data_IF_094646591533
#
_entry.id   IF_094646591533
#
_cell.length_a   1.000
_cell.length_b   1.000
_cell.length_c   1.000
_cell.angle_alpha   90.00
_cell.angle_beta   90.00
_cell.angle_gamma   90.00
#
_symmetry.space_group_name_H-M   'P 1'
#
loop_
_entity.id
_entity.type
_entity.pdbx_description
1 polymer ?
#
# COMPACT_ATOMS: atom_id res chain seq x y z
N UNK A 1 -65.45 54.54 77.71
CA UNK A 1 -64.50 55.34 76.37
C UNK A 1 -63.19 54.68 77.00
N UNK A 2 -62.47 53.50 77.71
CA UNK A 2 -61.29 52.94 77.62
C UNK A 2 -61.13 51.64 77.01
N UNK A 3 -62.28 51.27 76.28
CA UNK A 3 -62.26 50.07 75.74
C UNK A 3 -61.32 50.51 73.94
N UNK A 4 -62.26 51.89 73.79
CA UNK A 4 -61.97 52.42 72.51
C UNK A 4 -60.41 53.26 72.34
N UNK A 5 -59.91 53.65 73.55
CA UNK A 5 -58.66 54.46 74.07
C UNK A 5 -57.76 53.44 73.78
N UNK A 6 -58.13 52.03 74.39
CA UNK A 6 -56.94 50.69 74.29
C UNK A 6 -56.80 50.21 72.90
N UNK A 7 -57.93 50.28 72.11
CA UNK A 7 -57.84 49.46 70.77
C UNK A 7 -56.98 50.95 69.88
N UNK A 8 -57.19 51.98 70.48
CA UNK A 8 -56.29 53.30 69.21
C UNK A 8 -54.90 53.06 69.83
N UNK A 9 -54.53 52.78 70.76
CA UNK A 9 -53.05 52.43 71.36
C UNK A 9 -52.77 51.11 70.68
N UNK A 10 -53.44 50.11 70.54
CA UNK A 10 -53.15 49.15 69.65
C UNK A 10 -52.87 49.05 68.53
N UNK A 11 -53.73 49.89 67.40
CA UNK A 11 -53.42 50.01 66.39
C UNK A 11 -52.18 51.21 66.16
N UNK A 12 -51.98 52.12 66.96
CA UNK A 12 -51.00 52.68 66.66
C UNK A 12 -49.80 52.13 66.82
N UNK A 13 -49.79 50.64 68.11
CA UNK A 13 -48.40 50.26 67.72
C UNK A 13 -48.18 49.24 66.21
N UNK A 14 -49.30 49.09 65.73
CA UNK A 14 -49.54 48.15 64.77
C UNK A 14 -48.54 48.87 63.77
N UNK A 15 -49.56 50.51 63.56
CA UNK A 15 -49.00 51.44 62.70
C UNK A 15 -47.38 51.63 62.33
N UNK A 16 -46.89 51.87 64.13
CA UNK A 16 -45.21 51.72 64.28
C UNK A 16 -44.46 50.63 64.03
N UNK A 17 -44.83 49.47 64.05
CA UNK A 17 -44.49 48.40 63.36
C UNK A 17 -44.35 48.33 61.94
N UNK A 18 -45.53 48.60 61.45
CA UNK A 18 -45.87 48.25 60.03
C UNK A 18 -44.85 49.42 59.77
N UNK A 19 -44.57 50.86 59.75
CA UNK A 19 -43.91 51.60 59.02
C UNK A 19 -42.25 51.47 59.56
N UNK A 20 -41.89 50.60 60.43
CA UNK A 20 -40.24 50.38 60.99
C UNK A 20 -40.14 49.11 59.83
N UNK A 21 -41.23 47.84 59.33
CA UNK A 21 -41.29 47.24 58.69
C UNK A 21 -40.85 48.19 57.16
N UNK A 22 -41.59 49.08 56.80
CA UNK A 22 -41.60 48.99 55.69
C UNK A 22 -39.77 50.19 55.59
N UNK A 23 -39.47 50.80 56.53
CA UNK A 23 -38.28 51.51 56.25
C UNK A 23 -37.06 50.07 56.40
N UNK A 24 -37.15 49.14 56.99
CA UNK A 24 -36.58 47.83 56.72
C UNK A 24 -36.35 47.53 55.24
N UNK A 25 -37.57 47.34 54.88
CA UNK A 25 -37.73 46.88 53.02
C UNK A 25 -37.20 47.94 52.12
N UNK A 26 -37.53 49.76 52.52
CA UNK A 26 -37.27 49.91 51.83
C UNK A 26 -35.26 50.16 51.72
N UNK A 27 -35.20 50.36 53.15
CA UNK A 27 -33.23 49.95 53.07
C UNK A 27 -32.82 48.87 52.59
N UNK A 28 -33.12 47.69 52.48
CA UNK A 28 -33.52 46.32 51.81
C UNK A 28 -33.46 46.78 49.73
N UNK A 29 -34.24 46.86 49.81
CA UNK A 29 -33.82 47.78 48.32
C UNK A 29 -33.32 48.36 48.19
N UNK A 30 -32.76 49.68 48.84
CA UNK A 30 -31.71 50.33 48.26
C UNK A 30 -30.29 49.37 48.42
N UNK A 31 -29.78 48.76 49.47
CA UNK A 31 -29.04 47.61 49.71
C UNK A 31 -28.67 46.84 48.13
N UNK A 32 -30.04 46.34 47.93
CA UNK A 32 -30.09 45.17 46.26
C UNK A 32 -29.71 46.05 45.13
N UNK A 33 -30.16 47.34 45.29
CA UNK A 33 -30.20 48.19 43.94
C UNK A 33 -28.41 48.50 43.85
N UNK A 34 -27.80 49.20 44.86
CA UNK A 34 -26.15 49.29 45.01
C UNK A 34 -25.59 48.01 44.26
N UNK A 35 -25.93 46.92 45.27
CA UNK A 35 -25.50 45.61 44.95
C UNK A 35 -25.93 45.04 43.15
N UNK A 36 -27.11 45.38 42.76
CA UNK A 36 -26.82 45.41 41.42
C UNK A 36 -25.97 45.85 39.98
N UNK A 37 -26.29 47.17 40.48
CA UNK A 37 -24.90 48.26 39.86
C UNK A 37 -23.20 47.91 39.99
N UNK A 38 -23.27 47.72 41.24
CA UNK A 38 -22.00 46.95 41.30
C UNK A 38 -21.46 45.54 40.39
N UNK A 39 -22.49 45.05 40.36
CA UNK A 39 -22.56 43.27 39.54
C UNK A 39 -22.68 43.63 38.42
N UNK A 40 -23.48 44.77 38.02
CA UNK A 40 -23.43 44.90 36.26
C UNK A 40 -22.09 45.59 36.07
N UNK A 41 -21.35 46.68 36.66
CA UNK A 41 -20.57 47.05 36.37
C UNK A 41 -19.09 46.20 36.45
N UNK A 42 -19.25 44.98 37.45
CA UNK A 42 -18.23 43.88 36.95
C UNK A 42 -18.19 43.32 36.26
N UNK A 43 -19.85 42.99 35.15
CA UNK A 43 -20.11 42.35 33.96
C UNK A 43 -19.58 42.80 33.38
N UNK A 44 -19.61 44.71 33.25
CA UNK A 44 -19.22 45.26 32.08
C UNK A 44 -17.68 45.24 31.88
N UNK A 45 -16.98 45.24 32.73
CA UNK A 45 -15.61 44.88 32.94
C UNK A 45 -15.13 43.94 32.63
N UNK A 46 -15.93 42.82 32.76
CA UNK A 46 -15.15 40.83 32.45
C UNK A 46 -15.79 41.04 30.61
N UNK A 47 -16.54 41.77 30.49
CA UNK A 47 -17.04 41.57 28.93
C UNK A 47 -15.95 42.63 27.94
N UNK A 48 -15.24 43.84 28.93
CA UNK A 48 -13.81 44.38 28.27
C UNK A 48 -12.70 43.97 28.06
N UNK A 49 -12.53 42.37 29.15
CA UNK A 49 -11.36 41.90 29.18
C UNK A 49 -11.90 40.64 28.29
N UNK A 50 -12.61 40.50 28.71
CA UNK A 50 -13.36 39.14 27.45
C UNK A 50 -13.12 39.90 25.60
N UNK A 51 -13.29 40.87 25.28
CA UNK A 51 -12.98 41.28 23.87
C UNK A 51 -11.86 41.40 24.08
N UNK A 52 -10.69 42.04 24.84
CA UNK A 52 -9.73 42.42 24.39
C UNK A 52 -8.77 40.84 24.74
N UNK A 53 -9.16 39.81 25.32
CA UNK A 53 -8.71 38.74 25.44
C UNK A 53 -8.74 37.93 23.72
N UNK A 54 -10.15 38.28 22.92
CA UNK A 54 -10.52 38.09 21.92
C UNK A 54 -9.57 38.39 20.60
N UNK A 55 -9.14 39.61 20.69
CA UNK A 55 -8.08 40.52 20.35
C UNK A 55 -6.98 40.19 20.06
N UNK A 56 -6.63 39.90 21.36
CA UNK A 56 -5.36 39.47 21.13
C UNK A 56 -4.58 37.91 20.73
N UNK A 57 -6.24 36.96 21.14
CA UNK A 57 -5.94 35.81 20.47
C UNK A 57 -6.01 35.82 19.38
N UNK A 58 -7.05 36.25 18.22
CA UNK A 58 -7.10 36.42 16.95
C UNK A 58 -5.15 37.09 15.78
N UNK A 59 -4.99 37.92 17.09
CA UNK A 59 -3.35 38.58 16.66
C UNK A 59 -2.30 37.48 16.53
N UNK A 60 -2.69 36.43 17.88
CA UNK A 60 -1.57 35.58 17.83
C UNK A 60 -2.12 34.50 17.13
N UNK A 61 -3.29 34.31 16.43
CA UNK A 61 -3.51 33.03 15.15
C UNK A 61 -2.73 33.93 14.04
N UNK A 62 -2.95 34.96 13.45
CA UNK A 62 -2.34 35.71 12.13
C UNK A 62 -0.73 35.57 12.58
N UNK A 63 -0.60 35.48 13.93
CA UNK A 63 1.13 35.63 14.04
C UNK A 63 1.44 34.32 13.76
N UNK A 64 0.73 33.21 14.48
CA UNK A 64 0.91 31.69 14.13
C UNK A 64 1.25 30.93 12.79
N UNK A 65 0.46 31.70 11.92
CA UNK A 65 -0.21 31.41 10.43
C UNK A 65 1.31 31.89 10.17
N UNK A 66 1.52 33.20 9.54
CA UNK A 66 2.96 33.40 9.64
C UNK A 66 4.07 32.54 9.84
N UNK A 67 3.75 32.56 10.61
CA UNK A 67 5.54 31.69 11.55
C UNK A 67 5.15 30.06 10.73
N UNK A 68 4.52 29.59 10.90
CA UNK A 68 3.64 28.15 10.16
C UNK A 68 4.69 28.60 8.76
N UNK A 69 3.83 29.58 7.90
CA UNK A 69 4.41 29.46 6.29
C UNK A 69 6.03 29.82 6.63
N UNK A 70 6.54 30.97 7.29
CA UNK A 70 7.75 30.65 7.13
C UNK A 70 8.71 29.70 7.81
N UNK A 71 8.11 28.57 8.75
CA UNK A 71 9.12 27.70 9.12
C UNK A 71 8.82 26.48 7.64
N UNK A 72 8.01 26.67 6.91
CA UNK A 72 7.42 25.74 5.30
C UNK A 72 8.47 26.22 4.75
N UNK A 73 8.39 27.38 4.13
CA UNK A 73 9.35 27.88 3.76
C UNK A 73 10.97 27.78 3.44
N UNK A 74 11.62 28.06 5.00
CA UNK A 74 12.86 27.86 5.62
C UNK A 74 13.00 26.26 4.96
N UNK A 75 12.25 25.25 5.52
CA UNK A 75 12.40 23.82 5.09
C UNK A 75 12.46 23.68 3.77
N UNK A 76 11.70 24.16 2.73
CA UNK A 76 11.63 23.96 1.36
C UNK A 76 12.94 24.32 0.50
N UNK A 77 13.62 25.32 1.01
CA UNK A 77 15.21 25.84 1.62
C UNK A 77 16.02 25.17 1.46
N UNK A 78 16.10 24.55 2.94
CA UNK A 78 16.82 23.55 3.62
C UNK A 78 17.00 22.20 2.37
N UNK A 79 15.83 21.40 1.69
CA UNK A 79 16.02 20.37 1.12
C UNK A 79 16.19 20.82 -0.51
N UNK A 80 16.28 22.23 -1.15
CA UNK A 80 17.00 22.60 -2.25
C UNK A 80 18.09 22.89 -1.74
N UNK A 81 18.79 22.87 -0.78
CA UNK A 81 20.15 23.37 -0.11
C UNK A 81 20.98 22.03 -0.72
N UNK A 82 20.34 20.91 -0.05
CA UNK A 82 20.77 19.85 0.57
C UNK A 82 20.57 18.47 -1.25
N UNK A 83 19.81 19.38 -1.88
CA UNK A 83 20.13 18.69 -3.15
C UNK A 83 20.76 19.06 -4.22
N UNK A 84 21.24 20.45 -4.19
CA UNK A 84 21.96 20.98 -4.70
C UNK A 84 23.45 20.62 -4.00
N UNK A 85 23.76 20.59 -3.18
CA UNK A 85 24.77 19.59 -2.64
C UNK A 85 25.34 18.42 -3.25
N UNK A 86 24.16 17.22 -2.74
CA UNK A 86 23.96 16.57 -3.98
C UNK A 86 24.99 16.68 -5.28
N UNK A 87 24.12 17.52 -5.93
CA UNK A 87 24.47 17.84 -7.35
C UNK A 87 26.17 18.25 -7.73
N UNK A 88 26.20 19.46 -6.93
CA UNK A 88 27.68 18.96 -6.83
C UNK A 88 28.63 18.41 -6.61
N UNK A 89 28.29 17.37 -5.55
CA UNK A 89 29.35 16.13 -5.08
C UNK A 89 29.35 14.85 -6.32
N UNK A 90 28.53 14.84 -7.12
CA UNK A 90 28.06 13.66 -8.41
C UNK A 90 28.96 14.96 -9.83
N UNK A 91 28.40 15.91 -9.67
CA UNK A 91 29.39 16.98 -10.98
C UNK A 91 30.57 16.85 -10.76
N UNK A 92 31.17 17.34 -9.29
CA UNK A 92 32.50 16.50 -9.20
C UNK A 92 33.59 15.52 -9.45
N UNK A 93 32.43 14.54 -8.54
CA UNK A 93 32.79 12.70 -9.77
C UNK A 93 32.87 12.73 -10.67
N UNK A 94 32.04 13.33 -11.72
CA UNK A 94 32.33 13.34 -12.85
C UNK A 94 33.36 13.87 -13.57
N UNK A 95 34.03 15.01 -12.72
CA UNK A 95 35.16 15.89 -13.15
C UNK A 95 36.53 14.65 -13.08
N UNK A 96 36.16 14.40 -11.92
CA UNK A 96 37.10 13.84 -11.19
C UNK A 96 37.47 12.12 -12.39
N UNK A 97 36.48 11.83 -12.88
CA UNK A 97 36.32 10.74 -13.66
C UNK A 97 36.80 11.22 -15.79
N UNK A 98 36.72 12.12 -15.70
CA UNK A 98 37.17 13.05 -16.71
C UNK A 98 38.29 13.39 -16.58
N UNK A 99 38.83 13.76 -15.48
CA UNK A 99 40.05 13.86 -15.68
C UNK A 99 41.10 13.09 -15.36
N UNK A 100 41.12 11.90 -14.75
CA UNK A 100 41.89 10.36 -14.98
C UNK A 100 41.99 10.30 -16.03
N UNK A 101 40.28 9.96 -17.03
CA UNK A 101 40.56 9.46 -18.22
C UNK A 101 41.47 10.40 -19.03
N UNK A 102 41.49 11.66 -19.01
CA UNK A 102 42.78 12.44 -19.90
C UNK A 102 44.16 12.16 -19.38
N UNK A 103 44.28 12.06 -17.83
CA UNK A 103 45.75 11.57 -17.65
C UNK A 103 46.24 10.15 -18.35
N UNK A 104 45.51 9.25 -18.12
CA UNK A 104 45.18 8.01 -19.13
C UNK A 104 45.92 8.01 -20.34
N UNK A 105 44.44 9.14 -21.02
CA UNK A 105 45.02 9.29 -22.66
C UNK A 105 46.93 10.00 -22.37
N UNK A 106 46.32 10.58 -21.92
CA UNK A 106 48.44 11.55 -21.86
C UNK A 106 49.16 10.33 -21.55
N UNK A 107 49.44 9.44 -20.74
CA UNK A 107 50.13 8.25 -20.46
C UNK A 107 50.26 7.35 -21.91
N UNK A 108 49.14 7.39 -22.28
CA UNK A 108 49.05 6.17 -23.48
C UNK A 108 49.59 7.63 -24.77
N UNK A 109 49.68 8.30 -24.86
CA UNK A 109 50.37 9.44 -25.82
C UNK A 109 51.94 9.40 -25.43
N UNK A 110 52.69 9.49 -24.39
CA UNK A 110 53.60 9.30 -24.12
C UNK A 110 54.43 7.76 -24.17
N UNK A 111 53.26 6.68 -24.04
CA UNK A 111 53.88 5.51 -23.98
C UNK A 111 54.45 4.96 -25.83
N UNK A 112 53.36 5.70 -26.36
CA UNK A 112 53.90 6.22 -27.74
C UNK A 112 54.16 7.14 -28.78
N UNK A 113 54.93 7.92 -27.99
CA UNK A 113 55.44 8.83 -28.90
C UNK A 113 57.06 8.18 -29.52
N UNK A 114 57.26 7.11 -29.62
CA UNK A 114 58.44 6.34 -30.09
C UNK A 114 57.55 6.00 -31.25
N UNK A 115 56.33 5.95 -31.16
CA UNK A 115 55.41 5.21 -32.60
C UNK A 115 55.44 6.39 -33.48
N UNK A 116 55.43 7.57 -33.23
CA UNK A 116 55.14 8.75 -33.94
C UNK A 116 56.72 9.46 -34.60
N UNK A 117 57.80 8.50 -33.80
CA UNK A 117 58.88 9.53 -34.07
C UNK A 117 59.54 8.20 -35.26
N UNK A 118 59.34 6.97 -35.26
CA UNK A 118 60.26 5.90 -36.06
C UNK A 118 58.76 4.89 -37.00
N UNK A 119 57.95 5.34 -37.42
CA UNK A 119 57.04 4.41 -37.92
C UNK A 119 57.85 3.37 -38.86
N UNK A 120 57.88 2.31 -38.27
CA UNK A 120 58.31 0.88 -39.04
C UNK A 120 58.10 0.91 -40.46
N UNK A 121 58.67 0.83 -41.60
CA UNK A 121 58.59 0.47 -43.14
C UNK A 121 57.48 -0.50 -43.43
N UNK A 122 56.73 -0.75 -42.40
CA UNK A 122 55.50 -1.89 -42.92
C UNK A 122 54.07 -1.93 -41.82
N UNK A 123 54.49 -0.51 -41.15
CA UNK A 123 53.44 -0.52 -40.33
C UNK A 123 52.00 -0.20 -40.84
N UNK A 124 52.01 0.07 -41.88
CA UNK A 124 50.66 0.75 -42.22
C UNK A 124 50.00 -0.80 -43.74
N UNK A 125 51.07 -1.72 -43.74
CA UNK A 125 50.46 -2.97 -44.51
C UNK A 125 49.83 -3.79 -43.36
N UNK A 126 50.93 -3.89 -41.96
CA UNK A 126 50.51 -4.74 -41.13
C UNK A 126 49.23 -3.77 -40.42
N UNK A 127 48.65 -2.83 -39.87
CA UNK A 127 47.51 -2.19 -39.57
C UNK A 127 46.68 -2.61 -40.23
N UNK A 128 46.76 -2.35 -41.87
CA UNK A 128 45.94 -2.59 -42.76
C UNK A 128 45.34 -4.15 -42.43
N UNK A 129 45.86 -4.82 -42.40
CA UNK A 129 45.88 -6.62 -42.11
C UNK A 129 45.21 -6.77 -41.22
N UNK A 130 45.58 -6.01 -39.75
CA UNK A 130 44.81 -5.71 -38.39
C UNK A 130 43.44 -5.73 -38.49
N UNK A 131 43.30 -4.16 -39.30
CA UNK A 131 42.08 -3.31 -39.59
C UNK A 131 41.25 -4.63 -39.90
N UNK A 132 41.58 -5.15 -41.33
CA UNK A 132 40.41 -6.38 -41.67
C UNK A 132 40.32 -7.48 -40.47
N UNK A 133 40.83 -7.99 -40.18
CA UNK A 133 41.00 -9.17 -39.08
C UNK A 133 39.89 -8.29 -37.89
N UNK A 134 40.08 -7.43 -37.40
CA UNK A 134 39.11 -6.67 -36.60
C UNK A 134 38.01 -6.18 -37.05
N UNK A 135 37.97 -5.87 -38.40
CA UNK A 135 36.45 -5.27 -39.07
C UNK A 135 35.80 -6.58 -39.66
N UNK A 136 36.37 -7.84 -39.43
CA UNK A 136 35.39 -9.28 -39.68
C UNK A 136 35.23 -9.71 -38.23
N UNK A 137 36.17 -9.18 -37.56
CA UNK A 137 35.50 -10.11 -35.94
C UNK A 137 34.56 -9.31 -34.96
N UNK A 138 34.08 -7.53 -35.90
CA UNK A 138 33.44 -6.68 -35.07
C UNK A 138 32.05 -7.03 -35.92
N UNK A 139 32.10 -7.67 -37.30
CA UNK A 139 30.78 -7.77 -38.42
C UNK A 139 30.30 -9.15 -36.98
N UNK A 140 31.35 -10.29 -36.81
CA UNK A 140 30.86 -11.26 -36.41
C UNK A 140 30.01 -11.17 -34.80
N UNK A 141 30.61 -9.94 -33.83
CA UNK A 141 30.28 -9.64 -32.86
C UNK A 141 29.03 -8.80 -33.00
N UNK A 142 28.91 -8.28 -33.74
CA UNK A 142 27.48 -7.52 -33.90
C UNK A 142 26.44 -8.46 -34.67
N UNK A 143 26.90 -9.53 -35.49
CA UNK A 143 25.97 -10.57 -35.84
C UNK A 143 25.80 -11.32 -34.85
N UNK A 144 26.59 -11.85 -33.49
CA UNK A 144 25.89 -12.42 -32.45
C UNK A 144 25.36 -11.41 -31.39
N UNK A 145 25.57 -10.31 -31.57
CA UNK A 145 24.50 -9.44 -30.39
C UNK A 145 23.33 -9.43 -31.36
N UNK A 146 22.71 -9.07 -32.68
CA UNK A 146 21.76 -9.37 -33.33
C UNK A 146 20.83 -10.61 -32.90
N UNK A 147 21.47 -11.45 -32.69
CA UNK A 147 21.34 -13.10 -32.26
C UNK A 147 20.80 -12.68 -30.93
N UNK A 148 21.26 -12.26 -29.85
CA UNK A 148 21.45 -12.42 -28.85
C UNK A 148 20.15 -11.45 -28.25
N UNK A 149 19.86 -10.26 -29.09
CA UNK A 149 18.51 -9.20 -28.60
C UNK A 149 17.30 -10.07 -29.69
N UNK A 150 17.63 -10.58 -30.48
CA UNK A 150 16.35 -11.95 -31.12
C UNK A 150 15.62 -12.53 -29.96
N UNK A 151 16.69 -13.29 -29.16
CA UNK A 151 16.70 -14.12 -28.24
C UNK A 151 16.60 -13.05 -26.97
N UNK A 152 16.55 -12.00 -26.81
CA UNK A 152 16.20 -11.48 -25.85
C UNK A 152 14.46 -11.50 -25.74
N UNK A 153 14.08 -10.64 -27.04
CA UNK A 153 12.89 -9.99 -27.15
C UNK A 153 12.01 -11.22 -27.41
N UNK A 154 12.01 -12.72 -27.49
CA UNK A 154 11.54 -13.99 -28.04
C UNK A 154 11.32 -14.48 -26.01
N UNK A 155 12.34 -14.12 -25.23
CA UNK A 155 12.18 -14.53 -24.12
C UNK A 155 11.71 -13.54 -23.02
N UNK A 156 11.59 -11.96 -23.67
CA UNK A 156 11.09 -11.41 -22.94
C UNK A 156 9.39 -11.00 -23.66
N UNK A 157 9.30 -11.69 -24.46
CA UNK A 157 7.84 -11.42 -25.09
C UNK A 157 7.17 -13.13 -24.50
N UNK A 158 7.75 -14.16 -24.27
CA UNK A 158 7.53 -15.31 -22.94
C UNK A 158 7.69 -14.69 -21.85
N UNK A 159 8.06 -13.87 -21.09
CA UNK A 159 8.17 -13.29 -19.46
C UNK A 159 6.74 -12.27 -19.90
N UNK A 160 6.75 -11.70 -20.77
CA UNK A 160 5.07 -10.39 -20.96
C UNK A 160 4.06 -11.83 -20.49
N UNK A 161 4.00 -12.81 -21.70
CA UNK A 161 2.80 -13.78 -21.25
C UNK A 161 2.75 -14.07 -20.23
N UNK A 162 3.61 -14.72 -18.96
CA UNK A 162 3.92 -15.23 -17.69
C UNK A 162 2.86 -14.14 -17.03
N UNK A 163 3.55 -13.02 -17.03
CA UNK A 163 3.53 -11.94 -16.16
C UNK A 163 1.92 -11.28 -16.73
N UNK A 164 1.61 -11.35 -17.56
CA UNK A 164 -0.10 -11.40 -17.60
C UNK A 164 -0.84 -12.25 -17.59
N UNK A 165 -0.53 -13.60 -17.32
CA UNK A 165 -0.82 -14.81 -16.83
C UNK A 165 -1.09 -14.57 -14.81
N UNK A 166 0.26 -14.44 -14.59
CA UNK A 166 0.20 -13.61 -13.62
C UNK A 166 -0.69 -12.49 -12.83
N UNK A 167 -0.81 -11.52 -13.40
CA UNK A 167 -1.72 -9.94 -13.28
C UNK A 167 -2.88 -10.30 -13.47
N UNK A 168 -3.27 -11.34 -14.10
CA UNK A 168 -4.43 -11.63 -14.48
C UNK A 168 -5.31 -12.97 -13.60
N UNK A 169 -4.24 -13.31 -12.92
CA UNK A 169 -4.65 -14.40 -11.88
C UNK A 169 -5.24 -15.69 -12.21
N UNK A 170 -5.35 -15.35 -13.65
CA UNK A 170 -5.21 -16.59 -14.15
C UNK A 170 -4.43 -18.45 -14.16
N UNK A 171 -4.86 -18.86 -12.73
CA UNK A 171 -4.18 -20.43 -13.10
C UNK A 171 -3.64 -21.16 -14.57
N UNK A 172 -2.42 -20.70 -14.33
CA UNK A 172 -1.95 -21.53 -15.98
C UNK A 172 -2.23 -22.61 -15.95
N UNK A 173 -3.21 -23.55 -15.86
CA UNK A 173 -3.38 -24.65 -16.37
C UNK A 173 -2.56 -25.28 -17.26
N UNK A 174 -1.88 -26.57 -17.33
CA UNK A 174 -1.11 -26.78 -18.16
C UNK A 174 -1.54 -27.08 -19.39
N UNK A 175 -1.02 -26.99 -20.36
CA UNK A 175 -1.60 -27.21 -21.84
C UNK A 175 -3.19 -28.40 -21.53
N UNK A 176 -2.44 -29.57 -21.85
CA UNK A 176 -3.46 -30.61 -21.80
C UNK A 176 -4.60 -30.99 -20.68
N UNK A 177 -4.40 -30.20 -19.54
CA UNK A 177 -5.22 -30.18 -18.72
C UNK A 177 -6.98 -29.24 -19.07
N UNK A 178 -6.28 -28.09 -20.02
CA UNK A 178 -6.90 -26.88 -20.65
C UNK A 178 -7.67 -28.10 -21.89
N UNK A 179 -7.22 -28.80 -22.55
CA UNK A 179 -7.97 -29.67 -23.75
C UNK A 179 -8.64 -30.46 -22.69
N UNK A 180 -7.96 -31.16 -21.95
CA UNK A 180 -9.29 -32.19 -20.99
C UNK A 180 -10.88 -31.06 -20.44
N UNK A 181 -10.07 -30.17 -20.50
CA UNK A 181 -11.43 -29.57 -19.74
C UNK A 181 -12.58 -28.89 -20.93
N UNK A 182 -11.80 -28.28 -21.94
CA UNK A 182 -12.59 -28.27 -23.04
C UNK A 182 -13.48 -29.37 -23.77
N UNK A 183 -12.42 -30.11 -24.09
CA UNK A 183 -13.49 -31.83 -24.03
C UNK A 183 -14.74 -31.94 -23.22
N UNK A 184 -14.58 -31.71 -21.78
CA UNK A 184 -15.17 -31.89 -20.57
C UNK A 184 -16.58 -31.15 -21.57
N UNK A 185 -16.40 -30.02 -21.44
CA UNK A 185 -17.47 -29.00 -22.01
C UNK A 185 -17.89 -29.13 -23.15
N UNK A 186 -17.01 -29.77 -24.20
CA UNK A 186 -17.47 -29.92 -25.43
C UNK A 186 -18.54 -31.02 -25.26
N UNK A 187 -18.44 -31.81 -24.30
CA UNK A 187 -19.03 -33.40 -24.38
C UNK A 187 -20.61 -32.71 -23.47
N UNK A 188 -20.45 -31.69 -23.10
CA UNK A 188 -21.81 -31.29 -22.24
C UNK A 188 -21.64 -32.05 -20.22
N UNK A 189 -20.34 -32.46 -19.75
CA UNK A 189 -20.10 -33.18 -18.49
C UNK A 189 -20.00 -32.19 -17.78
N UNK A 190 -20.03 -30.95 -18.07
CA UNK A 190 -20.08 -30.03 -16.96
C UNK A 190 -20.71 -30.22 -15.46
N UNK A 191 -21.74 -30.47 -15.37
CA UNK A 191 -22.53 -31.03 -14.29
C UNK A 191 -22.54 -32.08 -13.60
N UNK A 192 -21.35 -32.98 -14.38
CA UNK A 192 -21.37 -33.95 -13.80
C UNK A 192 -19.44 -34.08 -13.28
N UNK A 193 -18.96 -33.59 -13.38
CA UNK A 193 -17.29 -33.37 -13.35
C UNK A 193 -17.08 -31.91 -13.02
N UNK A 194 -16.87 -32.15 -11.30
CA UNK A 194 -16.30 -30.54 -10.99
C UNK A 194 -14.69 -30.05 -11.38
N UNK A 195 -14.15 -29.33 -11.95
CA UNK A 195 -12.34 -28.93 -11.60
C UNK A 195 -12.31 -28.39 -13.30
N UNK A 196 -11.06 -28.23 -12.62
CA UNK A 196 -10.19 -28.22 -11.73
C UNK A 196 -10.12 -27.90 -10.78
N UNK A 197 -9.76 -28.72 -9.33
CA UNK A 197 -9.85 -28.62 -7.96
C UNK A 197 -9.37 -26.75 -7.94
N UNK A 198 -8.26 -26.81 -8.54
CA UNK A 198 -7.18 -25.29 -8.41
C UNK A 198 -8.58 -23.60 -8.77
N UNK A 199 -8.82 -24.09 -9.46
CA UNK A 199 -10.13 -23.19 -9.77
C UNK A 199 -11.36 -22.66 -8.64
N UNK A 200 -11.52 -23.75 -8.14
CA UNK A 200 -12.37 -23.96 -6.81
C UNK A 200 -12.14 -23.75 -5.76
N UNK A 201 -10.94 -22.77 -5.32
CA UNK A 201 -9.86 -22.82 -3.95
C UNK A 201 -9.99 -21.48 -4.09
N UNK A 202 -10.16 -20.91 -2.80
CA UNK A 202 -9.23 -19.33 -2.17
C UNK A 202 -8.70 -19.11 -1.12
N UNK A 203 -7.38 -19.02 -1.23
CA UNK A 203 -6.78 -19.10 -0.08
C UNK A 203 -6.12 -17.55 0.15
N UNK A 204 -5.61 -16.99 1.05
CA UNK A 204 -4.99 -15.89 1.38
C UNK A 204 -3.74 -16.31 0.20
N UNK A 205 -2.81 -14.59 -0.40
CA UNK A 205 -2.31 -14.46 -1.17
C UNK A 205 -0.55 -14.92 -0.05
N UNK A 206 -0.62 -14.62 0.59
CA UNK A 206 0.74 -14.77 1.78
C UNK A 206 0.90 -16.23 1.99
N UNK A 207 0.05 -17.17 2.09
CA UNK A 207 -0.11 -18.79 2.25
C UNK A 207 -0.13 -19.44 1.11
N UNK A 208 -0.57 -18.89 -0.11
CA UNK A 208 -0.19 -19.33 -1.49
C UNK A 208 0.70 -20.76 -1.52
N UNK A 209 1.84 -19.84 -1.69
CA UNK A 209 3.13 -21.11 -1.79
C UNK A 209 3.56 -22.41 -1.23
N UNK A 210 3.03 -22.20 0.16
CA UNK A 210 2.55 -23.20 1.57
C UNK A 210 1.21 -24.15 0.77
N UNK A 211 0.68 -23.39 0.84
CA UNK A 211 -0.86 -24.78 0.61
C UNK A 211 -0.60 -25.11 -0.72
N UNK A 212 0.09 -24.29 -1.87
CA UNK A 212 -0.03 -25.00 -3.36
C UNK A 212 1.25 -26.25 -2.88
N UNK A 213 2.29 -26.21 -2.13
CA UNK A 213 3.08 -26.81 -1.68
C UNK A 213 2.94 -28.47 -1.00
N UNK A 214 1.66 -27.78 -0.45
CA UNK A 214 0.99 -29.03 0.20
C UNK A 214 0.18 -30.08 -0.58
N UNK A 215 -0.82 -29.75 -1.12
CA UNK A 215 -1.50 -29.83 -1.92
C UNK A 215 -0.63 -30.41 -3.05
N UNK A 216 -0.07 -30.02 -3.95
CA UNK A 216 0.84 -30.66 -4.90
C UNK A 216 -0.18 -30.48 -6.07
N UNK A 217 0.93 -30.12 -7.50
CA UNK A 217 0.13 -29.66 -8.45
C UNK A 217 -0.45 -30.76 -9.09
N UNK A 218 -0.36 -31.80 -8.85
CA UNK A 218 -1.28 -33.14 -9.24
C UNK A 218 -2.60 -33.13 -8.85
N UNK A 219 -2.79 -32.85 -7.59
CA UNK A 219 -4.41 -32.81 -7.12
C UNK A 219 -4.43 -31.41 -7.41
N UNK A 220 -3.88 -30.44 -6.93
CA UNK A 220 -4.63 -28.81 -7.71
C UNK A 220 -5.24 -28.70 -9.09
N UNK A 221 -4.48 -29.78 -10.12
CA UNK A 221 -4.97 -30.08 -11.13
C UNK A 221 -6.51 -31.43 -11.77
N UNK A 222 -6.42 -31.89 -10.26
CA UNK A 222 -7.13 -32.90 -10.57
C UNK A 222 -8.92 -32.70 -10.70
N UNK A 223 -9.59 -34.02 -10.94
CA UNK A 223 -11.00 -33.16 -11.11
C UNK A 223 -11.88 -34.45 -10.18
N UNK A 224 -13.17 -34.01 -10.32
CA UNK A 224 -14.29 -34.83 -9.11
C UNK A 224 -15.49 -35.42 -10.06
N UNK A 225 -15.29 -36.39 -10.10
CA UNK A 225 -16.79 -37.24 -11.01
C UNK A 225 -17.70 -37.09 -9.69
N UNK A 226 -18.98 -37.13 -10.58
CA UNK A 226 -20.35 -37.04 -9.50
C UNK A 226 -20.56 -38.84 -9.82
N UNK A 227 -20.34 -39.61 -11.09
CA UNK A 227 -20.75 -41.05 -10.86
C UNK A 227 -19.39 -41.90 -11.45
N UNK A 228 -19.44 -43.07 -11.66
CA UNK A 228 -18.82 -44.00 -12.21
C UNK A 228 -18.52 -44.10 -13.23
N UNK A 229 -19.25 -43.16 -14.22
CA UNK A 229 -19.13 -43.64 -15.81
C UNK A 229 -19.04 -42.67 -16.29
N UNK A 230 -18.76 -41.65 -15.52
CA UNK A 230 -17.82 -40.12 -15.69
C UNK A 230 -16.78 -40.52 -15.23
N UNK A 231 -16.22 -40.69 -14.45
CA UNK A 231 -15.03 -41.62 -13.84
C UNK A 231 -14.15 -42.34 -15.46
N UNK A 232 -14.53 -43.33 -15.50
CA UNK A 232 -14.55 -44.17 -16.36
C UNK A 232 -14.06 -43.32 -17.70
N UNK A 233 -14.60 -42.52 -18.07
CA UNK A 233 -14.75 -41.88 -19.34
C UNK A 233 -13.20 -40.81 -19.44
N UNK A 234 -13.40 -40.33 -17.67
CA UNK A 234 -12.22 -39.19 -17.60
C UNK A 234 -10.67 -39.85 -17.58
N UNK A 235 -10.64 -41.13 -17.41
CA UNK A 235 -9.77 -41.74 -17.47
C UNK A 235 -9.27 -42.28 -18.27
N UNK A 236 -9.83 -42.24 -19.53
CA UNK A 236 -9.90 -42.81 -20.78
C UNK A 236 -9.44 -41.51 -21.59
N UNK A 237 -10.15 -40.39 -21.41
CA UNK A 237 -9.57 -39.09 -21.83
C UNK A 237 -7.95 -38.52 -21.03
N UNK A 238 -7.73 -39.10 -19.90
CA UNK A 238 -6.93 -38.60 -19.33
C UNK A 238 -5.57 -39.41 -20.23
N UNK A 239 -5.77 -40.40 -20.26
CA UNK A 239 -5.12 -41.12 -20.75
C UNK A 239 -4.63 -40.98 -22.43
N UNK A 240 -5.83 -41.04 -22.94
CA UNK A 240 -5.53 -39.88 -24.38
C UNK A 240 -4.90 -38.79 -24.56
N UNK A 241 -4.83 -38.32 -23.47
CA UNK A 241 -4.39 -36.86 -23.56
C UNK A 241 -3.20 -36.31 -22.82
N UNK A 242 -2.29 -37.82 -22.06
CA UNK A 242 -1.65 -37.59 -20.94
C UNK A 242 -1.50 -36.29 -20.12
N UNK A 243 -2.63 -36.13 -19.44
CA UNK A 243 -3.01 -35.25 -18.82
C UNK A 243 -2.56 -35.36 -17.23
N UNK A 244 -2.16 -34.91 -16.56
CA UNK A 244 -1.11 -35.34 -15.36
C UNK A 244 -2.20 -34.34 -14.19
N UNK A 245 -3.05 -35.49 -13.97
CA UNK A 245 -4.18 -35.39 -12.91
C UNK A 245 -4.32 -36.36 -12.13
N UNK A 246 -5.57 -36.49 -10.97
CA UNK A 246 -5.79 -37.50 -10.56
C UNK A 246 -7.51 -36.95 -11.00
N UNK A 247 -8.48 -38.23 -10.76
CA UNK A 247 -9.94 -38.27 -10.90
C UNK A 247 -10.39 -38.86 -9.61
N UNK A 248 -11.15 -38.34 -9.06
CA UNK A 248 -12.05 -38.39 -7.64
C UNK A 248 -13.11 -38.81 -7.87
N UNK A 249 -13.54 -39.82 -7.04
CA UNK A 249 -15.56 -39.82 -6.56
C UNK A 249 -15.86 -39.15 -4.77
N UNK A 250 -16.76 -38.44 -4.89
CA UNK A 250 -16.91 -38.14 -3.48
C UNK A 250 -17.40 -38.98 -2.40
N UNK A 251 -16.91 -39.38 -1.73
CA UNK A 251 -17.49 -40.73 -0.20
C UNK A 251 -18.49 -40.03 0.41
N UNK A 252 -19.71 -40.28 0.76
CA UNK A 252 -20.43 -39.74 1.57
C UNK A 252 -19.87 -40.14 2.96
N UNK A 253 -19.01 -39.33 3.52
CA UNK A 253 -18.69 -39.06 4.63
C UNK A 253 -18.90 -38.35 5.44
N UNK A 254 -19.45 -38.39 7.34
CA UNK A 254 -19.59 -37.09 7.75
C UNK A 254 -18.48 -36.44 8.12
N UNK A 255 -17.73 -35.39 7.73
CA UNK A 255 -16.66 -35.08 8.61
C UNK A 255 -16.61 -34.41 9.91
N UNK A 256 -15.85 -35.07 10.35
CA UNK A 256 -15.76 -34.23 11.91
C UNK A 256 -14.85 -33.38 12.00
N UNK A 257 -14.83 -32.44 12.61
CA UNK A 257 -13.79 -31.20 12.45
C UNK A 257 -12.79 -31.42 13.31
N UNK A 258 -12.06 -30.81 12.87
CA UNK A 258 -10.29 -31.38 13.47
C UNK A 258 -10.40 -30.51 14.73
N UNK A 259 -9.15 -31.50 15.49
CA UNK A 259 -9.03 -30.84 17.08
C UNK A 259 -8.23 -29.82 16.66
N UNK A 260 -8.43 -28.36 17.32
CA UNK A 260 -7.61 -27.51 17.08
C UNK A 260 -6.33 -27.60 17.46
N UNK A 261 -5.30 -27.15 16.63
CA UNK A 261 -3.83 -27.13 16.95
C UNK A 261 -3.22 -25.98 17.78
N UNK A 262 -2.97 -25.60 18.95
CA UNK A 262 -1.77 -24.24 18.75
C UNK A 262 0.00 -24.16 18.90
N UNK A 263 0.33 -24.14 18.09
CA UNK A 263 1.99 -24.01 18.78
C UNK A 263 2.94 -23.06 18.31
N UNK A 264 4.40 -22.91 18.33
CA UNK A 264 4.76 -21.96 18.16
C UNK A 264 5.11 -22.13 16.27
N UNK A 265 4.75 -21.47 15.17
CA UNK A 265 4.92 -21.64 14.12
C UNK A 265 4.13 -22.54 13.15
N UNK A 266 2.64 -22.85 14.17
CA UNK A 266 1.62 -23.86 13.38
C UNK A 266 0.82 -22.72 13.55
N UNK A 267 0.35 -22.50 11.75
CA UNK A 267 -1.05 -21.39 11.83
C UNK A 267 -2.57 -22.45 11.39
N UNK A 268 -2.68 -23.38 11.59
CA UNK A 268 -4.02 -23.79 11.41
C UNK A 268 -3.76 -25.46 10.79
N UNK A 269 -4.74 -25.89 10.36
CA UNK A 269 -5.50 -26.59 9.71
C UNK A 269 -5.65 -26.41 8.42
N UNK A 270 -4.78 -27.28 6.92
CA UNK A 270 -5.10 -26.39 5.74
C UNK A 270 -6.47 -26.64 5.52
N UNK A 271 -7.35 -26.79 5.70
CA UNK A 271 -9.04 -27.33 5.45
C UNK A 271 -9.95 -26.29 6.55
N UNK A 272 -9.28 -25.23 6.91
CA UNK A 272 -9.91 -23.88 7.35
C UNK A 272 -9.02 -22.80 6.66
N UNK A 273 -7.83 -22.85 6.17
CA UNK A 273 -7.32 -21.79 5.74
C UNK A 273 -7.89 -21.85 4.11
N UNK A 274 -8.64 -22.80 3.73
CA UNK A 274 -9.05 -22.98 2.49
C UNK A 274 -10.54 -22.25 1.90
N UNK A 275 -10.95 -21.21 1.27
CA UNK A 275 -12.63 -21.04 1.13
C UNK A 275 -12.62 -21.72 -0.39
N UNK A 276 -13.65 -22.59 -0.22
CA UNK A 276 -13.99 -22.84 -1.67
C UNK A 276 -15.03 -22.09 -2.39
N UNK A 277 -15.12 -21.62 -3.51
CA UNK A 277 -16.07 -20.57 -4.37
C UNK A 277 -17.40 -21.86 -5.04
N UNK A 278 -18.39 -21.35 -4.81
CA UNK A 278 -19.76 -21.89 -5.04
C UNK A 278 -20.50 -23.07 -3.96
N UNK A 279 -20.21 -22.88 -2.27
CA UNK A 279 -20.63 -23.67 -1.89
C UNK A 279 -22.07 -23.73 -2.03
N UNK A 280 -22.74 -23.39 -2.77
CA UNK A 280 -23.98 -23.45 -3.14
C UNK A 280 -24.46 -24.83 -3.81
N UNK A 281 -24.09 -25.38 -3.00
CA UNK A 281 -24.84 -26.88 -3.17
C UNK A 281 -25.01 -28.12 -1.93
N UNK A 282 -25.96 -27.75 -1.24
CA UNK A 282 -26.97 -28.33 -0.72
C UNK A 282 -27.23 -29.84 -1.51
#
# INVERSE_FOLDING_TARGET
MDELSRKVSEIEELLRKINKQKQRFEDEIKIVKKKKQSIKSSIDKLITEQNDLIRTIKENEVFLEKYNTLTNEKEKHIRSIKENEKRIESTNKDINDIFQSLMDIDHKLEKNKWFLENPSTNLLSQLDTNLKEITVNNLNLSAEIERLEYDKSKKMQKFKVLQTALRDRKIVLSPNINILKEEIKNRELDDRVIGPIIEYLKYDDDLSYAIESVLGERLLNSFIASDWDSLNLLERLKKKYNAYCNIYIPKKVNITPFPKISATGVIGYLAELIKIVNDDVN
#
